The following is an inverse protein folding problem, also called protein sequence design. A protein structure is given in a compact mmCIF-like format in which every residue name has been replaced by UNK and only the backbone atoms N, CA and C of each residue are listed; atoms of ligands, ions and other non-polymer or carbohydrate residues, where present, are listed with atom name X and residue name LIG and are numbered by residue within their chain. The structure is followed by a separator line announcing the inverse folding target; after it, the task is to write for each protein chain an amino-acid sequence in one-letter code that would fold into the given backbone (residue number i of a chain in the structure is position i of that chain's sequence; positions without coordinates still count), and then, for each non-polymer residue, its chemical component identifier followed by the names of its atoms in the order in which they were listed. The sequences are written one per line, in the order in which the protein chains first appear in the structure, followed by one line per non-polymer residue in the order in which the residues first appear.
data_IF_404835799042
#
_entry.id   IF_404835799042
#
_cell.length_a   1.000
_cell.length_b   1.000
_cell.length_c   1.000
_cell.angle_alpha   90.00
_cell.angle_beta   90.00
_cell.angle_gamma   90.00
#
_symmetry.space_group_name_H-M   'P 1'
#
loop_
_entity.id
_entity.type
_entity.pdbx_description
1 polymer ?
#
# COMPACT_ATOMS: atom_id res chain seq x y z
N UNK A 1 0.98 11.66 -1.69
CA UNK A 1 1.03 12.37 -0.39
C UNK A 1 1.24 11.38 0.76
N UNK A 2 0.69 11.71 1.93
CA UNK A 2 0.83 10.85 3.10
C UNK A 2 -0.28 9.81 3.13
N UNK A 3 0.03 8.61 2.65
CA UNK A 3 -0.93 7.53 2.60
C UNK A 3 -0.42 6.31 3.34
N UNK A 4 -1.33 5.51 3.88
CA UNK A 4 -0.95 4.31 4.63
C UNK A 4 -1.40 3.06 3.92
N UNK A 5 -0.61 1.99 4.05
CA UNK A 5 -0.98 0.75 3.40
C UNK A 5 -1.00 -0.42 4.38
N UNK A 6 -1.92 -1.36 4.15
CA UNK A 6 -2.07 -2.53 4.98
C UNK A 6 -2.23 -3.79 4.13
N UNK A 7 -1.25 -4.68 4.22
CA UNK A 7 -1.27 -5.92 3.46
C UNK A 7 -2.08 -6.99 4.20
N UNK A 8 -2.98 -7.65 3.47
CA UNK A 8 -3.78 -8.71 4.06
C UNK A 8 -3.91 -9.90 3.13
N UNK A 9 -3.34 -11.03 3.54
CA UNK A 9 -3.41 -12.23 2.72
C UNK A 9 -4.02 -13.39 3.47
N UNK A 10 -3.26 -14.48 3.63
CA UNK A 10 -3.74 -15.66 4.33
C UNK A 10 -2.89 -15.95 5.56
N UNK A 11 -1.61 -15.59 5.50
CA UNK A 11 -0.70 -15.82 6.61
C UNK A 11 0.39 -14.75 6.65
N UNK A 12 0.02 -13.50 6.43
CA UNK A 12 0.98 -12.40 6.44
C UNK A 12 0.29 -11.05 6.44
N UNK A 13 0.56 -10.25 7.47
CA UNK A 13 -0.03 -8.92 7.59
C UNK A 13 1.07 -7.86 7.75
N UNK A 14 1.17 -6.97 6.77
CA UNK A 14 2.17 -5.91 6.80
C UNK A 14 1.57 -4.59 6.34
N UNK A 15 1.75 -3.54 7.12
CA UNK A 15 1.22 -2.24 6.77
C UNK A 15 2.27 -1.16 6.97
N UNK A 16 2.38 -0.28 5.99
CA UNK A 16 3.33 0.82 6.04
C UNK A 16 2.72 2.11 5.52
N UNK A 17 3.18 3.20 6.11
CA UNK A 17 2.74 4.54 5.75
C UNK A 17 3.95 5.40 5.37
N UNK A 18 3.99 5.85 4.12
CA UNK A 18 5.11 6.67 3.65
C UNK A 18 4.67 7.84 2.78
N UNK A 19 5.47 8.90 2.79
CA UNK A 19 5.19 10.09 1.98
C UNK A 19 5.36 9.77 0.50
N UNK A 20 4.32 10.04 -0.28
CA UNK A 20 4.36 9.75 -1.72
C UNK A 20 4.17 10.98 -2.58
N UNK A 21 4.16 12.14 -1.96
CA UNK A 21 3.97 13.40 -2.68
C UNK A 21 2.57 13.53 -3.26
N UNK A 22 2.21 12.64 -4.19
CA UNK A 22 0.90 12.68 -4.83
C UNK A 22 0.16 11.35 -4.67
N UNK A 23 -0.89 11.18 -5.47
CA UNK A 23 -1.70 9.97 -5.43
C UNK A 23 -1.08 8.84 -6.24
N UNK A 24 -1.13 8.96 -7.57
CA UNK A 24 -0.55 7.94 -8.44
C UNK A 24 0.91 7.71 -8.12
N UNK A 25 1.52 8.70 -7.48
CA UNK A 25 2.90 8.62 -7.05
C UNK A 25 2.95 7.68 -5.87
N UNK A 26 1.91 7.75 -5.05
CA UNK A 26 1.78 6.87 -3.92
C UNK A 26 1.28 5.53 -4.43
N UNK A 27 0.66 5.58 -5.61
CA UNK A 27 0.15 4.39 -6.25
C UNK A 27 1.28 3.62 -6.89
N UNK A 28 2.17 4.34 -7.56
CA UNK A 28 3.31 3.73 -8.24
C UNK A 28 4.55 3.67 -7.34
N UNK A 29 4.90 4.79 -6.71
CA UNK A 29 6.07 4.84 -5.85
C UNK A 29 5.90 4.00 -4.58
N UNK A 30 4.79 4.19 -3.88
CA UNK A 30 4.53 3.45 -2.65
C UNK A 30 4.37 1.96 -2.90
N UNK A 31 3.51 1.60 -3.87
CA UNK A 31 3.26 0.22 -4.18
C UNK A 31 4.55 -0.59 -4.34
N UNK A 32 5.60 0.04 -4.86
CA UNK A 32 6.88 -0.65 -5.05
C UNK A 32 7.51 -0.98 -3.71
N UNK A 33 7.60 0.02 -2.85
CA UNK A 33 8.19 -0.14 -1.53
C UNK A 33 7.29 -0.96 -0.64
N UNK A 34 5.99 -0.67 -0.69
CA UNK A 34 5.03 -1.40 0.11
C UNK A 34 5.06 -2.86 -0.30
N UNK A 35 5.22 -3.09 -1.58
CA UNK A 35 5.32 -4.45 -2.10
C UNK A 35 6.70 -4.97 -1.82
N UNK A 36 7.67 -4.05 -1.79
CA UNK A 36 9.04 -4.43 -1.48
C UNK A 36 9.07 -5.23 -0.19
N UNK A 37 8.08 -4.98 0.67
CA UNK A 37 7.97 -5.69 1.94
C UNK A 37 7.05 -6.91 1.80
N UNK A 38 5.88 -6.69 1.23
CA UNK A 38 4.92 -7.78 1.04
C UNK A 38 4.33 -7.78 -0.35
N UNK A 39 5.19 -7.80 -1.36
CA UNK A 39 4.76 -7.81 -2.76
C UNK A 39 3.74 -8.89 -3.03
N UNK A 40 3.97 -10.08 -2.47
CA UNK A 40 3.09 -11.25 -2.66
C UNK A 40 1.63 -10.86 -2.82
N UNK A 41 1.24 -9.76 -2.20
CA UNK A 41 -0.14 -9.31 -2.29
C UNK A 41 -0.30 -8.06 -3.14
N UNK A 42 -1.54 -7.82 -3.56
CA UNK A 42 -1.85 -6.65 -4.38
C UNK A 42 -2.81 -5.76 -3.61
N UNK A 43 -2.59 -4.44 -3.63
CA UNK A 43 -3.45 -3.56 -2.86
C UNK A 43 -4.58 -2.93 -3.63
N UNK A 44 -5.58 -2.53 -2.85
CA UNK A 44 -6.77 -1.84 -3.34
C UNK A 44 -6.98 -0.62 -2.46
N UNK A 45 -6.48 0.53 -2.92
CA UNK A 45 -6.58 1.74 -2.12
C UNK A 45 -7.85 2.52 -2.41
N UNK A 46 -8.40 3.12 -1.35
CA UNK A 46 -9.59 3.93 -1.44
C UNK A 46 -9.22 5.41 -1.35
N UNK A 47 -10.12 6.25 -1.80
CA UNK A 47 -9.92 7.69 -1.75
C UNK A 47 -10.56 8.23 -0.49
N UNK A 48 -11.68 7.62 -0.16
CA UNK A 48 -12.44 7.97 1.03
C UNK A 48 -11.58 7.80 2.27
N UNK A 49 -10.76 6.76 2.24
CA UNK A 49 -9.89 6.44 3.37
C UNK A 49 -8.47 6.93 3.09
N UNK A 50 -8.03 6.79 1.84
CA UNK A 50 -6.68 7.20 1.45
C UNK A 50 -5.67 6.17 1.91
N UNK A 51 -6.08 4.91 1.84
CA UNK A 51 -5.23 3.82 2.26
C UNK A 51 -5.33 2.64 1.30
N UNK A 52 -4.21 1.98 1.05
CA UNK A 52 -4.20 0.82 0.16
C UNK A 52 -3.99 -0.45 0.99
N UNK A 53 -4.53 -1.56 0.52
CA UNK A 53 -4.41 -2.82 1.24
C UNK A 53 -3.80 -3.89 0.33
N UNK A 54 -2.50 -4.15 0.48
CA UNK A 54 -1.84 -5.16 -0.35
C UNK A 54 -2.21 -6.56 0.13
N UNK A 55 -3.23 -7.11 -0.51
CA UNK A 55 -3.72 -8.42 -0.16
C UNK A 55 -3.31 -9.46 -1.21
N UNK A 56 -2.77 -10.57 -0.72
CA UNK A 56 -2.33 -11.66 -1.61
C UNK A 56 -3.33 -12.81 -1.58
#
# INVERSE_FOLDING_TARGET
MYYLVVNKGQNAFYETLTKAVDAETARNAFIQSLKDDGVQGVWTYDDATKTFTVQA
#
